data_IF_921162858976
#
_entry.id   IF_921162858976
#
_cell.length_a   1.000
_cell.length_b   1.000
_cell.length_c   1.000
_cell.angle_alpha   90.00
_cell.angle_beta   90.00
_cell.angle_gamma   90.00
#
_symmetry.space_group_name_H-M   'P 1'
#
loop_
_entity.id
_entity.type
_entity.pdbx_description
1 polymer ?
#
# COMPACT_ATOMS: atom_id res chain seq x y z
N UNK A 1 -15.34 -17.65 -4.04
CA UNK A 1 -16.29 -17.13 -2.56
C UNK A 1 -15.63 -15.97 -2.60
N UNK A 2 -16.58 -15.01 -2.43
CA UNK A 2 -16.06 -13.46 -1.99
C UNK A 2 -15.54 -13.78 -0.12
N UNK A 3 -14.77 -13.56 0.09
CA UNK A 3 -13.85 -13.47 1.80
C UNK A 3 -14.39 -12.09 1.63
N UNK A 4 -14.39 -11.78 3.14
CA UNK A 4 -14.32 -10.79 4.09
C UNK A 4 -13.63 -11.18 5.23
N UNK A 5 -12.98 -10.26 5.77
CA UNK A 5 -11.89 -9.84 7.47
C UNK A 5 -13.13 -9.07 8.06
N UNK A 6 -12.86 -10.14 9.26
CA UNK A 6 -14.03 -10.04 10.57
C UNK A 6 -12.84 -8.71 11.23
N UNK A 7 -13.46 -8.20 12.17
CA UNK A 7 -13.11 -6.87 13.01
C UNK A 7 -12.14 -7.14 13.95
N UNK A 8 -11.79 -7.85 14.50
CA UNK A 8 -10.82 -9.41 15.59
C UNK A 8 -9.41 -9.27 14.15
N UNK A 9 -9.86 -9.78 13.17
CA UNK A 9 -8.54 -10.16 12.32
C UNK A 9 -7.90 -9.00 11.78
N UNK A 10 -8.53 -8.08 11.58
CA UNK A 10 -7.99 -6.70 10.61
C UNK A 10 -7.42 -6.09 12.01
N UNK A 11 -7.96 -5.61 13.63
CA UNK A 11 -7.53 -5.30 14.46
C UNK A 11 -6.08 -5.97 14.91
N UNK A 12 -6.02 -7.62 14.75
CA UNK A 12 -4.96 -8.72 15.20
C UNK A 12 -3.99 -7.62 14.14
N UNK A 13 -3.71 -7.79 13.04
CA UNK A 13 -2.62 -7.59 12.41
C UNK A 13 -2.07 -5.69 12.42
N UNK A 14 -3.17 -5.03 12.50
CA UNK A 14 -2.96 -3.13 13.29
C UNK A 14 -1.54 -3.42 14.11
N UNK A 15 -2.44 -4.45 15.49
CA UNK A 15 -1.58 -4.37 16.34
C UNK A 15 -0.37 -4.80 16.79
N UNK A 16 -0.20 -6.17 15.53
CA UNK A 16 0.92 -6.40 15.35
C UNK A 16 2.03 -5.37 14.62
N UNK A 17 1.25 -4.97 13.37
CA UNK A 17 2.01 -3.61 13.30
C UNK A 17 2.81 -2.69 13.98
N UNK A 18 1.86 -2.08 15.15
CA UNK A 18 2.47 -1.56 15.98
C UNK A 18 3.10 -2.06 17.21
N UNK A 19 2.89 -3.28 17.62
CA UNK A 19 4.01 -4.26 18.30
C UNK A 19 5.46 -4.19 17.55
N UNK A 20 5.55 -4.56 16.32
CA UNK A 20 7.08 -4.97 15.56
C UNK A 20 7.42 -3.68 14.94
N UNK A 21 6.30 -3.27 14.68
CA UNK A 21 7.11 -1.51 14.39
C UNK A 21 8.32 -1.91 12.96
N UNK A 22 7.23 -2.62 12.30
CA UNK A 22 8.55 -3.14 10.87
C UNK A 22 8.42 -1.71 10.07
N UNK A 23 9.94 -1.47 9.69
CA UNK A 23 10.24 -0.81 8.68
C UNK A 23 9.83 -0.94 7.08
N UNK A 24 9.30 0.24 6.95
CA UNK A 24 8.95 -0.03 5.30
C UNK A 24 9.19 1.18 4.31
N UNK A 25 10.38 0.46 3.80
CA UNK A 25 11.04 1.12 2.73
C UNK A 25 10.04 1.37 1.14
N UNK A 26 10.19 3.22 1.30
CA UNK A 26 9.13 3.70 0.29
C UNK A 26 10.11 4.27 -0.79
N UNK A 27 10.63 3.82 -1.63
CA UNK A 27 10.45 4.63 -2.71
C UNK A 27 9.26 5.06 -3.72
N UNK A 28 8.43 6.69 -3.12
CA UNK A 28 7.55 7.05 -3.55
C UNK A 28 7.73 8.16 -3.81
N UNK A 29 6.94 9.15 -4.54
CA UNK A 29 6.97 10.58 -5.11
C UNK A 29 6.89 11.96 -3.75
N UNK A 30 7.30 12.54 -4.57
CA UNK A 30 7.66 13.83 -3.86
C UNK A 30 6.16 14.59 -2.71
N UNK A 31 5.29 14.63 -3.60
CA UNK A 31 4.36 14.86 -3.28
C UNK A 31 3.20 14.10 -2.22
N UNK A 32 3.52 12.62 -2.57
CA UNK A 32 2.68 11.70 -1.07
C UNK A 32 3.99 11.76 -0.12
N UNK A 33 5.30 12.02 -0.11
CA UNK A 33 6.31 11.74 0.68
C UNK A 33 5.49 11.89 2.71
N UNK A 34 4.96 13.22 2.54
CA UNK A 34 4.45 13.57 3.93
C UNK A 34 3.23 13.23 4.29
N UNK A 35 2.33 12.60 3.96
CA UNK A 35 1.36 11.93 4.06
C UNK A 35 1.64 10.14 4.55
N UNK A 36 2.47 9.81 3.49
CA UNK A 36 3.22 8.46 3.43
C UNK A 36 3.40 7.81 4.92
N UNK A 37 4.72 9.18 4.94
CA UNK A 37 5.48 8.78 6.31
C UNK A 37 4.30 8.69 7.68
N UNK A 38 3.73 10.10 7.66
CA UNK A 38 2.77 9.94 8.18
C UNK A 38 1.66 9.09 9.05
N UNK A 39 0.89 8.37 8.08
CA UNK A 39 0.35 7.26 8.04
C UNK A 39 1.11 6.21 8.21
N UNK A 40 2.17 6.36 8.13
CA UNK A 40 2.89 4.91 8.68
C UNK A 40 3.20 4.78 9.95
N UNK A 41 3.78 6.15 10.25
CA UNK A 41 3.67 6.63 11.58
C UNK A 41 2.50 6.28 12.76
N UNK A 42 1.59 6.53 12.10
CA UNK A 42 -0.23 6.78 12.92
C UNK A 42 -0.54 5.17 12.79
N UNK A 43 -0.18 4.00 12.32
CA UNK A 43 0.07 2.93 12.68
C UNK A 43 0.62 2.10 12.99
N UNK A 44 1.99 2.83 13.92
CA UNK A 44 3.09 2.40 14.64
C UNK A 44 4.37 1.64 13.67
N UNK A 45 4.30 1.82 12.41
CA UNK A 45 5.31 1.19 11.35
C UNK A 45 6.23 2.77 11.00
N UNK A 46 7.41 2.11 11.00
CA UNK A 46 8.78 3.17 10.73
C UNK A 46 9.04 3.74 9.10
N UNK A 47 8.68 4.59 8.91
CA UNK A 47 8.86 4.64 7.30
C UNK A 47 10.77 5.04 7.05
N UNK A 48 11.30 4.51 5.88
CA UNK A 48 12.50 4.90 5.18
C UNK A 48 12.23 5.36 3.93
N UNK A 49 12.51 6.44 3.36
CA UNK A 49 12.70 7.06 2.37
C UNK A 49 13.68 7.32 1.27
N UNK A 50 14.43 6.67 1.64
CA UNK A 50 15.75 6.66 0.49
C UNK A 50 15.79 6.58 -0.69
N UNK A 51 15.70 7.26 -1.56
CA UNK A 51 15.65 6.96 -3.20
C UNK A 51 17.55 7.05 -3.92
N UNK A 52 18.48 7.96 -2.77
CA UNK A 52 19.54 7.92 -3.84
C UNK A 52 20.48 6.16 -4.13
N UNK A 53 20.90 6.24 -5.44
CA UNK A 53 21.13 4.41 -6.11
C UNK A 53 22.27 4.14 -5.19
N UNK A 54 22.72 5.00 -4.64
CA UNK A 54 24.26 4.38 -3.88
C UNK A 54 24.05 4.05 -2.45
N UNK A 55 23.08 4.00 -2.35
CA UNK A 55 22.43 3.75 -0.29
C UNK A 55 21.04 3.29 -0.02
N UNK A 56 20.41 3.29 -1.59
CA UNK A 56 18.95 2.48 -1.31
C UNK A 56 18.90 0.91 -1.24
N UNK A 57 19.67 0.24 -1.66
CA UNK A 57 20.03 -1.08 -1.31
C UNK A 57 20.45 -1.49 0.09
N UNK A 58 21.80 -0.79 1.15
CA UNK A 58 21.82 -0.88 2.32
C UNK A 58 20.72 -0.26 3.22
N UNK A 59 19.69 0.24 2.98
CA UNK A 59 18.60 1.05 3.51
C UNK A 59 17.61 0.25 3.71
N UNK A 60 17.27 -0.29 2.45
CA UNK A 60 16.15 -1.49 2.34
C UNK A 60 16.24 -2.84 2.85
N UNK A 61 17.55 -3.28 2.96
CA UNK A 61 18.34 -4.61 3.55
C UNK A 61 17.56 -4.64 5.09
N UNK A 62 17.33 -3.96 5.73
CA UNK A 62 17.03 -3.96 7.04
C UNK A 62 14.91 -3.53 6.96
N UNK A 63 14.57 -3.35 5.76
CA UNK A 63 13.02 -3.16 5.80
C UNK A 63 12.31 -4.58 5.83
N UNK A 64 11.06 -4.68 6.50
CA UNK A 64 10.32 -5.73 6.48
C UNK A 64 9.19 -5.88 5.42
N UNK A 65 9.13 -4.58 5.05
CA UNK A 65 8.07 -4.24 3.35
C UNK A 65 9.16 -3.22 2.40
N UNK A 66 8.73 -3.36 1.60
CA UNK A 66 9.06 -2.57 0.15
C UNK A 66 7.81 -1.79 -0.41
N UNK A 67 7.61 -0.36 -0.96
CA UNK A 67 6.98 0.25 -1.56
C UNK A 67 7.43 0.89 -2.52
N UNK A 68 7.38 0.06 -3.79
CA UNK A 68 7.78 1.16 -5.73
C UNK A 68 6.94 1.56 -5.91
N UNK A 69 6.40 3.09 -5.78
CA UNK A 69 5.64 4.02 -6.18
C UNK A 69 6.08 4.52 -7.37
N UNK A 70 5.59 4.86 -8.27
CA UNK A 70 6.19 4.92 -9.58
C UNK A 70 5.54 6.29 -10.62
N UNK A 71 5.24 7.23 -9.24
CA UNK A 71 4.50 8.35 -9.15
C UNK A 71 5.43 9.71 -9.53
N UNK A 72 5.50 10.54 -10.58
CA UNK A 72 6.92 11.57 -10.53
C UNK A 72 7.66 10.97 -10.22
N UNK A 73 8.75 10.05 -10.91
CA UNK A 73 9.68 9.49 -10.86
C UNK A 73 10.76 10.20 -11.40
N UNK A 74 11.55 9.84 -10.27
CA UNK A 74 12.83 11.24 -10.71
C UNK A 74 13.87 10.21 -11.31
N UNK A 75 15.50 10.39 -11.86
CA UNK A 75 16.44 9.73 -12.63
C UNK A 75 17.09 9.39 -11.42
N UNK A 76 17.11 9.14 -10.60
CA UNK A 76 17.61 9.04 -8.82
C UNK A 76 16.80 7.46 -8.97
N UNK A 77 15.44 7.97 -8.29
CA UNK A 77 14.11 7.36 -8.59
C UNK A 77 14.48 5.56 -9.39
N UNK A 78 14.41 5.98 -10.66
CA UNK A 78 14.24 4.95 -11.71
C UNK A 78 15.90 4.32 -11.55
N UNK A 79 16.91 4.45 -11.38
CA UNK A 79 18.16 3.81 -11.18
C UNK A 79 18.01 3.39 -9.43
N UNK A 80 17.22 3.73 -8.38
CA UNK A 80 17.45 2.84 -7.51
C UNK A 80 15.78 1.44 -7.55
N UNK A 81 15.32 1.72 -9.00
CA UNK A 81 14.56 0.41 -8.74
C UNK A 81 15.41 -1.64 -8.72
N UNK A 82 16.38 -1.18 -9.62
CA UNK A 82 16.78 -2.04 -9.52
C UNK A 82 17.97 -2.89 -8.37
N UNK A 83 18.02 -2.06 -7.82
CA UNK A 83 18.81 -2.26 -6.46
C UNK A 83 17.44 -2.67 -5.62
N UNK A 84 16.43 -2.19 -5.30
CA UNK A 84 15.59 -2.43 -4.13
C UNK A 84 14.74 -3.95 -5.03
N UNK A 85 15.10 -4.13 -6.03
CA UNK A 85 13.97 -5.28 -6.94
C UNK A 85 15.03 -6.53 -6.30
N UNK A 86 16.25 -6.09 -6.25
CA UNK A 86 17.62 -6.82 -6.09
C UNK A 86 17.50 -7.74 -4.35
N UNK A 87 17.61 -6.43 -3.54
CA UNK A 87 17.26 -6.75 -2.30
C UNK A 87 15.94 -7.59 -1.83
N UNK A 88 14.97 -7.09 -2.59
CA UNK A 88 13.90 -7.72 -1.96
C UNK A 88 14.00 -9.66 -2.42
N UNK A 89 14.49 -9.40 -3.80
CA UNK A 89 14.61 -10.90 -3.84
C UNK A 89 15.52 -11.86 -3.28
N UNK A 90 16.96 -11.07 -2.80
CA UNK A 90 17.48 -11.80 -2.18
C UNK A 90 17.35 -11.85 -0.38
N UNK A 91 16.71 -11.20 -0.23
CA UNK A 91 16.20 -11.15 1.38
C UNK A 91 14.82 -11.99 1.13
N UNK A 92 14.14 -11.80 0.42
CA UNK A 92 12.53 -12.10 0.49
C UNK A 92 11.77 -11.17 1.02
N UNK A 93 11.95 -10.25 0.84
CA UNK A 93 11.38 -9.21 1.38
C UNK A 93 10.27 -9.03 0.70
N UNK A 94 8.58 -8.69 1.02
CA UNK A 94 7.62 -8.57 0.33
C UNK A 94 7.40 -7.39 -0.45
N UNK A 95 6.80 -6.72 -1.64
CA UNK A 95 7.18 -6.10 -2.46
C UNK A 95 5.61 -5.37 -2.98
N UNK A 96 5.47 -4.13 -2.61
CA UNK A 96 4.29 -3.55 -3.31
C UNK A 96 4.75 -2.42 -4.19
N UNK A 97 4.14 -2.78 -5.32
CA UNK A 97 4.45 -1.96 -6.87
C UNK A 97 2.37 -1.11 -6.47
N UNK A 98 3.08 0.41 -6.63
CA UNK A 98 1.95 1.57 -6.92
C UNK A 98 2.14 1.94 -8.61
N UNK A 99 1.63 1.54 -9.49
CA UNK A 99 2.31 1.69 -10.92
C UNK A 99 1.84 3.08 -11.27
N UNK A 100 1.13 4.08 -10.47
CA UNK A 100 0.74 5.52 -10.32
C UNK A 100 0.28 6.13 -11.92
N UNK A 101 -0.34 6.00 -12.89
CA UNK A 101 -0.64 7.11 -14.15
C UNK A 101 0.24 6.07 -15.17
N UNK A 102 0.70 4.47 -15.09
CA UNK A 102 0.99 3.47 -16.02
C UNK A 102 0.81 3.73 -17.58
N UNK A 103 -0.66 3.65 -17.48
CA UNK A 103 -1.28 4.25 -18.96
C UNK A 103 -0.79 5.33 -19.65
N UNK A 104 -0.13 6.37 -19.08
CA UNK A 104 0.41 7.21 -19.72
C UNK A 104 1.81 7.41 -19.98
N UNK A 105 2.50 6.73 -19.62
CA UNK A 105 3.84 6.65 -19.54
C UNK A 105 4.90 5.23 -19.88
N UNK A 106 4.87 5.30 -20.88
CA UNK A 106 6.14 3.92 -21.57
C UNK A 106 6.97 3.35 -20.61
N UNK A 107 8.06 4.75 -20.14
CA UNK A 107 8.83 4.44 -19.27
C UNK A 107 7.84 3.95 -17.90
N UNK A 108 7.05 4.26 -17.08
CA UNK A 108 6.34 3.67 -16.25
C UNK A 108 5.87 2.17 -16.46
N UNK A 109 5.63 1.73 -17.86
CA UNK A 109 5.20 0.35 -18.14
C UNK A 109 7.00 -0.36 -18.06
N UNK A 110 7.97 0.05 -18.27
CA UNK A 110 8.98 -0.33 -18.36
C UNK A 110 9.52 -0.89 -16.98
N UNK A 111 9.34 0.16 -15.71
CA UNK A 111 9.87 -0.29 -14.25
C UNK A 111 8.36 -1.22 -13.94
N UNK A 112 7.47 -1.02 -14.07
CA UNK A 112 6.49 -1.90 -13.63
C UNK A 112 7.05 -3.10 -14.26
N UNK A 113 6.85 -4.05 -15.05
CA UNK A 113 7.77 -5.33 -15.79
C UNK A 113 8.93 -5.45 -15.32
N UNK A 114 9.44 -5.25 -14.77
CA UNK A 114 10.93 -4.81 -13.76
C UNK A 114 10.32 -5.52 -12.74
N UNK A 115 9.72 -4.67 -12.02
CA UNK A 115 9.31 -5.10 -10.64
C UNK A 115 8.45 -6.32 -10.67
N UNK A 116 7.78 -6.29 -11.78
CA UNK A 116 6.58 -7.38 -11.64
C UNK A 116 7.45 -8.98 -12.37
N UNK A 117 9.07 -8.93 -12.80
CA UNK A 117 9.29 -9.76 -12.98
C UNK A 117 10.31 -10.72 -11.47
N UNK A 118 9.57 -9.85 -10.10
CA UNK A 118 9.91 -10.97 -9.02
C UNK A 118 8.61 -11.33 -8.91
N UNK A 119 8.68 -12.96 -8.01
CA UNK A 119 7.60 -13.30 -7.64
C UNK A 119 6.44 -13.25 -6.49
N UNK A 120 5.53 -12.96 -6.27
CA UNK A 120 4.36 -12.70 -5.35
C UNK A 120 4.50 -11.09 -4.95
N UNK A 121 4.72 -10.24 -6.24
CA UNK A 121 4.63 -8.58 -5.96
C UNK A 121 2.99 -8.75 -5.61
N UNK A 122 2.84 -7.62 -4.81
CA UNK A 122 1.81 -6.89 -4.35
C UNK A 122 1.38 -5.91 -5.51
N UNK A 123 0.61 -5.83 -6.49
CA UNK A 123 0.11 -4.51 -7.07
C UNK A 123 -1.06 -3.84 -6.82
N UNK A 124 -1.07 -2.52 -6.87
CA UNK A 124 -2.51 -1.85 -6.08
C UNK A 124 -2.49 -0.58 -7.23
N UNK A 125 -3.66 -0.68 -7.91
CA UNK A 125 -3.92 0.31 -8.71
C UNK A 125 -5.24 0.83 -8.83
N UNK A 126 -5.90 1.82 -9.37
CA UNK A 126 -7.18 1.74 -10.43
C UNK A 126 -7.71 0.88 -10.93
N UNK A 127 -8.68 1.30 -11.89
CA UNK A 127 -9.12 0.09 -13.28
C UNK A 127 -8.01 0.61 -14.24
N UNK A 128 -8.24 2.12 -14.28
CA UNK A 128 -7.26 2.15 -15.87
C UNK A 128 -5.60 1.90 -15.69
N UNK A 129 -5.19 1.65 -14.20
CA UNK A 129 -3.53 1.14 -14.40
C UNK A 129 -3.53 -0.54 -14.66
N UNK A 130 -4.50 -0.87 -13.76
CA UNK A 130 -4.67 -2.40 -13.90
C UNK A 130 -4.79 -2.89 -14.84
N UNK A 131 -5.64 -2.30 -16.04
CA UNK A 131 -5.97 -2.59 -17.34
C UNK A 131 -4.71 -2.54 -18.08
N UNK A 132 -3.81 -1.31 -17.92
CA UNK A 132 -2.66 -1.29 -18.79
C UNK A 132 -1.40 -2.61 -18.42
N UNK A 133 -1.53 -2.80 -17.00
CA UNK A 133 -0.84 -3.93 -16.94
C UNK A 133 -1.23 -5.30 -16.65
N UNK A 134 -2.54 -5.41 -17.14
CA UNK A 134 -3.13 -7.03 -17.34
C UNK A 134 -2.02 -8.11 -18.04
N UNK A 135 -2.00 -7.86 -19.01
CA UNK A 135 -0.60 -8.53 -19.94
C UNK A 135 0.32 -9.35 -18.90
N UNK A 136 1.20 -8.55 -18.18
CA UNK A 136 2.35 -8.43 -17.46
C UNK A 136 1.97 -9.42 -16.43
N UNK A 137 0.82 -8.59 -15.87
CA UNK A 137 0.07 -9.31 -14.22
C UNK A 137 -0.43 -10.93 -14.79
N UNK A 138 -0.98 -10.87 -15.63
CA UNK A 138 -1.41 -12.10 -16.46
C UNK A 138 -0.03 -13.10 -16.19
N UNK A 139 1.05 -12.86 -16.96
CA UNK A 139 2.60 -13.59 -16.82
C UNK A 139 3.11 -13.98 -15.68
N UNK A 140 3.34 -12.78 -14.65
CA UNK A 140 3.94 -12.63 -13.43
C UNK A 140 3.52 -14.13 -12.28
N UNK A 141 4.35 -14.38 -11.99
CA UNK A 141 4.00 -15.41 -10.96
C UNK A 141 3.64 -14.97 -9.43
N UNK A 142 2.54 -15.68 -8.59
CA UNK A 142 1.79 -15.05 -7.60
C UNK A 142 1.57 -13.66 -7.49
N UNK A 143 1.37 -12.88 -8.46
CA UNK A 143 0.98 -11.43 -8.04
C UNK A 143 -0.12 -11.24 -7.40
N UNK A 144 -0.21 -10.94 -6.52
CA UNK A 144 -1.84 -9.80 -5.89
C UNK A 144 -2.36 -8.29 -6.52
N UNK A 145 -3.49 -9.00 -6.89
CA UNK A 145 -4.24 -8.02 -7.93
C UNK A 145 -4.88 -7.52 -6.35
N UNK A 146 -4.53 -5.88 -6.41
CA UNK A 146 -5.51 -5.07 -5.71
C UNK A 146 -6.05 -4.15 -6.47
N UNK A 147 -7.27 -3.82 -7.13
CA UNK A 147 -7.94 -2.99 -7.59
C UNK A 147 -8.91 -2.10 -7.29
N UNK A 148 -8.39 -0.95 -7.11
CA UNK A 148 -9.18 0.16 -6.18
C UNK A 148 -10.05 0.73 -6.89
N UNK A 149 -11.54 1.17 -6.18
CA UNK A 149 -12.20 1.88 -6.25
C UNK A 149 -13.40 2.09 -5.22
N UNK A 150 -15.03 2.04 -5.93
CA UNK A 150 -15.71 2.45 -4.49
C UNK A 150 -15.96 1.52 -3.98
N UNK A 151 -15.56 0.03 -4.53
CA UNK A 151 -15.24 -1.35 -3.87
C UNK A 151 -13.97 -1.76 -4.34
N UNK A 152 -13.15 -1.79 -3.32
CA UNK A 152 -11.21 -2.60 -3.51
C UNK A 152 -11.68 -4.07 -4.01
N UNK A 153 -10.98 -4.56 -4.97
CA UNK A 153 -11.07 -6.24 -5.19
C UNK A 153 -9.42 -6.25 -4.87
N UNK A 154 -9.16 -7.52 -4.11
CA UNK A 154 -7.91 -8.14 -3.69
C UNK A 154 -8.07 -9.64 -4.47
N UNK A 155 -7.31 -9.65 -5.19
CA UNK A 155 -7.74 -11.20 -6.12
C UNK A 155 -6.16 -11.88 -6.64
N UNK A 156 -5.92 -12.71 -5.58
CA UNK A 156 -4.86 -13.98 -5.68
C UNK A 156 -4.76 -14.92 -5.76
N UNK A 157 -3.97 -15.93 -5.83
CA UNK A 157 -4.44 -17.36 -5.30
C UNK A 157 -5.66 -18.15 -5.03
N UNK A 158 -6.44 -18.03 -6.41
CA UNK A 158 -7.55 -18.44 -6.12
C UNK A 158 -9.18 -17.63 -5.12
N UNK A 159 -8.53 -16.75 -4.73
CA UNK A 159 -9.18 -15.78 -3.50
C UNK A 159 -9.52 -14.79 -4.08
N UNK A 160 -10.80 -13.76 -3.76
CA UNK A 160 -10.93 -12.80 -3.59
C UNK A 160 -11.69 -12.42 -2.23
N UNK A 161 -11.19 -10.83 -1.69
CA UNK A 161 -11.70 -10.17 -1.03
C UNK A 161 -12.14 -8.78 -1.54
N UNK A 162 -13.30 -8.25 -1.17
CA UNK A 162 -14.13 -7.17 -1.63
C UNK A 162 -14.05 -5.96 -0.10
N UNK A 163 -13.67 -5.13 -0.51
CA UNK A 163 -13.86 -3.58 0.58
C UNK A 163 -14.60 -2.66 -0.17
N UNK A 164 -15.49 -2.58 0.82
CA UNK A 164 -16.80 -1.45 0.75
C UNK A 164 -16.45 -0.10 1.42
N UNK A 165 -15.34 -0.15 2.41
CA UNK A 165 -15.08 1.17 3.18
C UNK A 165 -14.54 1.99 2.44
N UNK A 166 -14.77 3.30 2.86
CA UNK A 166 -13.77 4.68 2.66
C UNK A 166 -14.91 5.85 2.12
N UNK A 167 -14.21 7.16 2.04
CA UNK A 167 -15.56 8.14 1.84
C UNK A 167 -14.65 8.57 0.59
N UNK A 168 -15.47 9.60 -0.07
CA UNK A 168 -15.12 9.89 -1.40
C UNK A 168 -14.18 11.46 -1.02
N UNK A 169 -13.89 12.07 -0.07
CA UNK A 169 -13.05 12.95 0.21
C UNK A 169 -11.41 12.43 0.05
N UNK A 170 -11.37 10.87 0.12
CA UNK A 170 -10.06 10.47 0.10
C UNK A 170 -9.53 10.55 -1.47
N UNK A 171 -10.47 10.97 -2.16
CA UNK A 171 -9.88 10.99 -3.43
C UNK A 171 -9.47 12.64 -3.65
N UNK A 172 -9.96 13.36 -3.07
CA UNK A 172 -9.69 14.79 -3.34
C UNK A 172 -8.82 15.20 -2.51
N UNK A 173 -8.00 14.70 -1.48
CA UNK A 173 -6.60 14.71 -1.05
C UNK A 173 -5.70 14.14 -1.57
N UNK A 174 -4.15 14.86 -1.91
CA UNK A 174 -3.71 14.28 -2.88
C UNK A 174 -2.39 13.09 -2.54
N UNK A 175 -2.02 12.18 -2.74
CA UNK A 175 -0.83 11.40 -2.00
C UNK A 175 -2.12 10.46 -1.27
N UNK A 176 -2.95 10.54 -0.75
CA UNK A 176 -3.88 9.46 -0.27
C UNK A 176 -3.82 7.64 -0.94
N UNK A 177 -3.90 8.06 -2.14
CA UNK A 177 -4.23 6.79 -2.79
C UNK A 177 -2.26 5.86 -2.63
N UNK A 178 -1.32 6.57 -2.51
CA UNK A 178 0.14 6.52 -1.93
C UNK A 178 0.28 6.10 -0.81
N UNK A 179 -0.28 6.92 0.05
CA UNK A 179 0.08 6.27 1.29
C UNK A 179 -1.26 4.99 1.38
N UNK A 180 -2.36 4.81 1.27
CA UNK A 180 -2.72 3.25 1.11
C UNK A 180 -1.72 2.12 0.69
N UNK A 181 -1.36 2.33 -0.51
CA UNK A 181 -0.28 1.41 -0.73
C UNK A 181 0.92 1.41 0.24
N UNK A 182 1.59 2.16 1.22
CA UNK A 182 2.83 2.03 2.42
C UNK A 182 2.23 1.24 2.77
N UNK A 183 0.61 1.44 3.69
CA UNK A 183 -0.12 0.64 4.48
C UNK A 183 -0.72 -0.83 4.19
N UNK A 184 -0.80 -1.12 2.70
CA UNK A 184 -0.43 -2.50 2.52
C UNK A 184 0.68 -3.05 2.44
N UNK A 185 1.99 -2.31 2.33
CA UNK A 185 3.09 -3.05 2.76
C UNK A 185 3.14 -3.22 4.01
N UNK A 186 3.18 -2.29 4.92
CA UNK A 186 3.30 -2.28 6.80
C UNK A 186 2.65 -3.83 7.02
N UNK A 187 1.24 -4.10 6.43
CA UNK A 187 0.60 -4.85 6.83
C UNK A 187 0.83 -6.46 6.42
N UNK A 188 1.80 -6.48 5.11
CA UNK A 188 2.18 -7.21 4.51
C UNK A 188 3.92 -7.64 5.45
N UNK A 189 4.16 -6.96 5.54
CA UNK A 189 5.49 -7.09 6.80
C UNK A 189 5.25 -8.37 8.34
N UNK A 190 3.71 -8.10 8.47
CA UNK A 190 3.89 -8.51 9.48
C UNK A 190 2.57 -9.62 9.17
N UNK A 191 2.05 -9.93 8.21
CA UNK A 191 1.12 -10.50 7.75
C UNK A 191 1.75 -11.41 6.27
N UNK A 192 1.84 -12.82 6.48
CA UNK A 192 2.34 -13.55 5.65
C UNK A 192 1.38 -13.67 4.60
N UNK A 193 0.02 -14.01 4.68
CA UNK A 193 -0.91 -14.02 3.30
C UNK A 193 -0.88 -12.74 3.22
N UNK A 194 -0.62 -12.35 1.42
CA UNK A 194 -0.73 -11.37 0.78
C UNK A 194 -1.66 -10.54 0.92
N UNK A 195 -3.45 -11.38 0.06
CA UNK A 195 -4.60 -11.14 0.22
C UNK A 195 -4.73 -10.23 1.57
N UNK A 196 -4.61 -11.27 2.74
CA UNK A 196 -5.27 -11.30 4.08
C UNK A 196 -4.26 -10.01 4.54
N UNK A 197 -3.19 -9.54 4.39
CA UNK A 197 -2.73 -8.08 4.40
C UNK A 197 -2.99 -7.53 3.67
N UNK A 198 -3.00 -7.27 2.46
CA UNK A 198 -3.75 -6.12 1.37
C UNK A 198 -5.22 -5.85 2.33
N UNK A 199 -6.50 -6.92 2.53
CA UNK A 199 -7.78 -6.32 2.81
C UNK A 199 -7.79 -5.53 3.99
N UNK A 200 -7.01 -6.46 5.17
CA UNK A 200 -6.58 -6.05 6.25
C UNK A 200 -6.54 -4.30 6.56
N UNK A 201 -5.28 -3.82 5.25
CA UNK A 201 -4.90 -2.32 5.31
C UNK A 201 -6.26 -1.93 5.33
N UNK A 202 -6.86 -2.18 3.27
CA UNK A 202 -7.56 -1.19 2.98
C UNK A 202 -9.03 -1.18 3.70
N UNK A 203 -9.19 -2.15 4.57
CA UNK A 203 -10.27 -1.98 5.69
C UNK A 203 -9.91 -1.11 6.36
N UNK A 204 -9.17 -1.31 7.36
CA UNK A 204 -8.87 -0.03 7.98
C UNK A 204 -8.31 1.54 8.01
N UNK A 205 -8.07 1.38 6.92
CA UNK A 205 -8.30 2.82 5.68
C UNK A 205 -9.14 3.11 5.31
N UNK A 206 -10.06 2.21 4.96
CA UNK A 206 -11.41 2.84 4.76
C UNK A 206 -12.45 3.26 5.70
N UNK A 207 -12.17 2.50 6.50
CA UNK A 207 -12.96 2.84 7.92
C UNK A 207 -12.38 4.37 8.52
N UNK A 208 -11.16 4.01 8.74
CA UNK A 208 -10.30 5.45 9.39
C UNK A 208 -10.95 6.64 8.51
N UNK A 209 -10.97 6.61 7.20
CA UNK A 209 -11.41 7.21 5.71
C UNK A 209 -12.98 7.87 6.46
N UNK A 210 -13.81 6.76 6.62
CA UNK A 210 -15.34 7.55 7.13
C UNK A 210 -15.61 8.28 8.71
N UNK A 211 -14.58 7.84 9.83
CA UNK A 211 -14.46 8.24 11.02
C UNK A 211 -13.92 9.63 10.64
N UNK A 212 -13.25 9.73 10.03
CA UNK A 212 -12.49 11.26 9.56
C UNK A 212 -13.54 12.30 9.19
N UNK A 213 -14.13 11.43 7.60
CA UNK A 213 -15.26 12.38 7.01
C UNK A 213 -16.44 12.60 8.55
N UNK A 214 -16.68 12.38 9.57
CA UNK A 214 -17.21 12.20 10.56
C UNK A 214 -17.27 13.54 11.42
N UNK A 215 -16.01 13.49 11.15
CA UNK A 215 -14.92 14.79 12.32
C UNK A 215 -14.92 15.99 11.66
N UNK A 216 -14.60 15.96 10.54
CA UNK A 216 -14.12 17.13 9.31
C UNK A 216 -14.65 17.77 8.85
N UNK A 217 -14.57 19.29 8.35
CA UNK A 217 -15.47 20.31 7.76
C UNK A 217 -14.94 20.26 6.25
N UNK A 218 -13.89 19.72 5.67
CA UNK A 218 -13.50 19.64 4.24
C UNK A 218 -12.59 18.65 4.29
N UNK A 219 -11.75 18.51 2.50
CA UNK A 219 -10.83 17.98 2.83
C UNK A 219 -9.53 18.57 3.44
N UNK A 220 -9.43 19.53 3.62
CA UNK A 220 -7.96 20.18 4.52
C UNK A 220 -7.71 19.32 6.04
N UNK A 221 -9.18 19.23 6.25
CA UNK A 221 -9.33 18.71 7.73
C UNK A 221 -9.10 17.45 7.55
N UNK A 222 -9.95 17.11 6.82
CA UNK A 222 -9.88 15.41 6.68
C UNK A 222 -8.67 14.64 6.62
N UNK A 223 -7.55 15.15 6.26
CA UNK A 223 -6.20 14.54 6.11
C UNK A 223 -5.53 14.40 7.19
N UNK A 224 -5.90 15.48 8.18
CA UNK A 224 -5.53 15.53 9.64
C UNK A 224 -6.32 14.31 10.18
N UNK A 225 -7.60 14.46 10.33
CA UNK A 225 -8.33 13.45 11.12
C UNK A 225 -8.26 11.92 10.87
N UNK A 226 -8.15 11.95 9.02
CA UNK A 226 -7.47 10.79 8.49
C UNK A 226 -6.31 10.06 9.07
N UNK A 227 -5.49 10.35 9.96
CA UNK A 227 -3.93 10.17 10.56
C UNK A 227 -4.27 9.94 12.12
N UNK A 228 -5.50 10.64 12.14
CA UNK A 228 -5.91 10.79 14.12
C UNK A 228 -6.51 9.53 14.35
N UNK A 229 -7.67 9.67 13.14
CA UNK A 229 -8.58 7.99 13.19
C UNK A 229 -7.57 6.90 12.88
N UNK A 230 -6.82 6.78 12.39
CA UNK A 230 -6.13 5.48 11.59
C UNK A 230 -5.11 5.20 12.99
N UNK A 231 -4.62 6.43 13.75
CA UNK A 231 -3.89 5.97 15.21
C UNK A 231 -4.57 5.57 16.23
N UNK A 232 -5.90 5.82 16.16
CA UNK A 232 -6.91 5.27 17.10
C UNK A 232 -7.52 4.17 17.04
N UNK A 233 -7.41 3.53 15.62
CA UNK A 233 -7.94 2.55 15.37
C UNK A 233 -8.17 1.21 16.41
N UNK A 234 -9.32 0.58 16.62
CA UNK A 234 -9.29 -0.38 17.64
C UNK A 234 -10.19 -1.08 17.74
N UNK A 235 -9.81 -2.61 18.02
CA UNK A 235 -10.93 -3.95 17.70
C UNK A 235 -12.38 -3.27 17.71
N UNK A 236 -12.85 -3.00 18.68
CA UNK A 236 -14.10 -2.13 19.13
C UNK A 236 -14.44 -1.37 17.96
N UNK A 237 -13.75 -0.55 17.61
CA UNK A 237 -14.25 0.28 16.01
C UNK A 237 -14.04 -0.23 14.64
N UNK A 238 -13.51 -1.43 14.70
CA UNK A 238 -13.38 -1.94 13.19
C UNK A 238 -14.64 -3.26 13.25
N UNK A 239 -14.72 -3.41 14.62
CA UNK A 239 -16.10 -4.54 14.49
C UNK A 239 -17.30 -4.10 14.62
N UNK A 240 -17.57 -2.73 15.44
CA UNK A 240 -18.86 -2.27 15.03
C UNK A 240 -18.90 -1.52 13.54
N UNK A 241 -18.20 -2.01 12.54
CA UNK A 241 -18.17 -0.94 11.36
C UNK A 241 -18.08 -1.71 10.54
N UNK A 242 -17.52 -3.57 10.55
CA UNK A 242 -17.30 -4.42 9.74
C UNK A 242 -18.68 -5.50 9.78
N UNK A 243 -18.98 -5.41 11.15
CA UNK A 243 -20.79 -6.35 11.17
C UNK A 243 -19.77 -7.51 11.65
#
# INVERSE_FOLDING_TARGET
MNHSLDGARVAAILAAVGRLRPRVHCLTNTVAQNITANMLLACGAVPSMASHPGEVGAVAAGAGAILINLGTISPEGERAIPALVAVARERGIPLVLDPVFVELSPLRLRLAEAVLGLPGVTVRGNATEMAALAGLVGEAQGVLRVTTGKIDRIEGEGRMFAVAHGHEWMTKVTGLGCAASALVAACRAVEPDAAVAAAAALTAYGIAGEIAAGQAAGPGSFAMHLIDALAGLNEAALTARIG
#
